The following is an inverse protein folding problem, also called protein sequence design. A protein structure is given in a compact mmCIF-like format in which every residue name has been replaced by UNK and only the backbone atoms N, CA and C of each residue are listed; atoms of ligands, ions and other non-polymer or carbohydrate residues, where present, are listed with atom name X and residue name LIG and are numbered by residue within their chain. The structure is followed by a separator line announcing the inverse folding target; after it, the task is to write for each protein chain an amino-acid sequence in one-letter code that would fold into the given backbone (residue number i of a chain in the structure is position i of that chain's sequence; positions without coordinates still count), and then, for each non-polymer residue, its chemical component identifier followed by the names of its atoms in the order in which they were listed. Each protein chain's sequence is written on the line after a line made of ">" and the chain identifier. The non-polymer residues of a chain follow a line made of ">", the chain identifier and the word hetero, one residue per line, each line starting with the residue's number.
data_IF_871416804218
#
_entry.id   IF_871416804218
#
_cell.length_a   1.000
_cell.length_b   1.000
_cell.length_c   1.000
_cell.angle_alpha   90.00
_cell.angle_beta   90.00
_cell.angle_gamma   90.00
#
_symmetry.space_group_name_H-M   'P 1'
#
loop_
_entity.id
_entity.type
_entity.pdbx_description
1 polymer ?
#
# COMPACT_ATOMS: atom_id res chain seq x y z
N UNK A 1 -19.87 -21.11 10.23
CA UNK A 1 -18.83 -22.42 10.37
C UNK A 1 -19.66 -22.93 11.77
N UNK A 2 -20.18 -22.28 12.94
CA UNK A 2 -21.03 -22.90 13.55
C UNK A 2 -22.20 -23.25 13.55
N UNK A 3 -22.85 -23.71 12.55
CA UNK A 3 -24.01 -24.32 11.77
C UNK A 3 -24.03 -25.89 11.62
N UNK A 4 -22.79 -26.18 11.33
CA UNK A 4 -22.32 -27.58 11.06
C UNK A 4 -22.08 -28.28 12.11
N UNK A 5 -21.98 -27.69 13.59
CA UNK A 5 -21.38 -28.57 14.31
C UNK A 5 -22.59 -29.12 15.44
N UNK A 6 -24.26 -28.58 15.11
CA UNK A 6 -25.51 -29.08 15.53
C UNK A 6 -25.60 -30.32 14.85
N UNK A 7 -25.63 -30.94 13.78
CA UNK A 7 -26.01 -31.86 13.11
C UNK A 7 -25.49 -33.81 13.29
N UNK A 8 -24.13 -33.17 14.26
CA UNK A 8 -23.42 -33.89 14.64
C UNK A 8 -23.50 -35.17 16.14
N UNK A 9 -24.48 -34.78 16.46
CA UNK A 9 -24.49 -35.23 18.08
C UNK A 9 -23.22 -35.28 18.33
N UNK A 10 -22.00 -34.04 18.77
CA UNK A 10 -20.86 -33.95 19.52
C UNK A 10 -21.04 -33.48 20.82
N UNK A 11 -21.71 -34.02 21.56
CA UNK A 11 -21.82 -33.68 23.27
C UNK A 11 -20.26 -33.80 23.59
N UNK A 12 -19.68 -33.22 24.32
CA UNK A 12 -18.22 -33.53 25.00
C UNK A 12 -17.13 -34.28 24.21
N UNK A 13 -16.45 -32.96 24.07
CA UNK A 13 -14.50 -33.18 23.92
C UNK A 13 -13.57 -32.18 24.46
N UNK A 14 -13.79 -32.04 25.73
CA UNK A 14 -12.59 -31.46 26.83
C UNK A 14 -11.92 -32.19 26.21
N UNK A 15 -10.83 -31.89 26.30
CA UNK A 15 -9.13 -32.44 26.13
C UNK A 15 -8.31 -31.73 25.87
N UNK A 16 -7.83 -30.54 26.22
CA UNK A 16 -6.05 -29.88 25.93
C UNK A 16 -5.02 -30.72 26.30
N UNK A 17 -4.76 -31.18 25.58
CA UNK A 17 -2.96 -31.84 26.02
C UNK A 17 -2.30 -31.07 26.04
N UNK A 18 -1.95 -30.55 27.15
CA UNK A 18 -0.22 -29.40 27.14
C UNK A 18 0.96 -30.89 26.18
N UNK A 19 1.43 -30.23 25.44
CA UNK A 19 3.17 -30.68 24.77
C UNK A 19 3.72 -30.01 25.64
N UNK A 20 5.11 -30.80 26.48
CA UNK A 20 6.40 -30.54 26.71
C UNK A 20 7.26 -29.68 26.11
N UNK A 21 7.74 -28.62 25.92
CA UNK A 21 8.67 -28.11 25.10
C UNK A 21 9.59 -28.61 24.61
N UNK A 22 9.51 -29.77 25.13
CA UNK A 22 11.66 -30.42 25.23
C UNK A 22 11.58 -30.96 23.78
N UNK A 23 10.23 -31.40 22.85
CA UNK A 23 9.87 -32.67 22.08
C UNK A 23 9.89 -32.12 20.54
N UNK A 24 9.60 -30.66 20.77
CA UNK A 24 9.53 -30.43 19.34
C UNK A 24 10.45 -30.65 18.63
N UNK A 25 10.71 -31.60 17.61
CA UNK A 25 12.02 -31.50 16.23
C UNK A 25 11.51 -30.83 15.13
N UNK A 26 11.22 -29.73 14.36
CA UNK A 26 11.33 -29.38 13.44
C UNK A 26 10.24 -29.55 12.12
N UNK A 27 9.23 -28.91 11.79
CA UNK A 27 8.45 -29.25 11.01
C UNK A 27 8.05 -30.99 10.65
N UNK A 28 6.78 -30.94 11.18
CA UNK A 28 6.19 -32.66 10.90
C UNK A 28 4.44 -31.23 10.82
N UNK A 29 4.38 -31.74 9.32
CA UNK A 29 2.98 -31.77 8.86
C UNK A 29 1.62 -32.96 8.96
N UNK A 30 1.51 -32.58 10.83
CA UNK A 30 0.38 -33.77 10.96
C UNK A 30 -1.06 -33.45 9.38
N UNK A 31 -0.69 -34.71 8.82
CA UNK A 31 -1.61 -34.84 8.13
C UNK A 31 -2.92 -36.01 8.59
N UNK A 32 -3.61 -34.85 9.09
CA UNK A 32 -5.01 -35.78 10.05
C UNK A 32 -6.43 -36.08 8.98
N UNK A 33 -5.69 -37.86 8.33
CA UNK A 33 -6.36 -38.70 7.46
C UNK A 33 -7.67 -38.97 7.96
N UNK A 34 -9.20 -38.41 7.78
CA UNK A 34 -10.34 -38.91 8.34
C UNK A 34 -10.76 -39.91 7.13
N UNK A 35 -10.47 -40.84 6.98
CA UNK A 35 -11.58 -41.64 6.70
C UNK A 35 -12.95 -42.44 7.13
N UNK A 36 -14.33 -41.48 6.34
CA UNK A 36 -15.21 -41.88 6.49
C UNK A 36 -16.17 -42.68 5.36
N UNK A 37 -16.68 -44.22 5.75
CA UNK A 37 -17.37 -44.96 4.89
C UNK A 37 -18.75 -44.62 4.35
N UNK A 38 -18.99 -44.01 3.46
CA UNK A 38 -20.36 -44.22 2.24
C UNK A 38 -19.86 -44.74 1.32
N UNK A 39 -21.02 -45.72 1.22
CA UNK A 39 -21.29 -46.30 0.03
C UNK A 39 -20.70 -46.17 -1.41
N UNK A 40 -18.96 -46.89 -1.29
CA UNK A 40 -18.73 -47.38 -2.74
C UNK A 40 -17.43 -46.42 -3.42
N UNK A 41 -17.32 -45.25 -3.02
CA UNK A 41 -16.22 -44.37 -3.55
C UNK A 41 -15.59 -43.45 -2.04
N UNK A 42 -14.14 -43.74 -2.39
CA UNK A 42 -13.40 -42.88 -1.41
C UNK A 42 -13.10 -41.51 -1.62
N UNK A 43 -13.53 -40.59 -1.23
CA UNK A 43 -13.22 -39.17 -1.17
C UNK A 43 -12.25 -38.87 0.28
N UNK A 44 -11.08 -38.67 -0.37
CA UNK A 44 -10.42 -38.49 0.68
C UNK A 44 -10.11 -36.57 0.47
N UNK A 45 -10.68 -35.97 2.14
CA UNK A 45 -10.46 -34.62 2.29
C UNK A 45 -8.91 -34.90 2.75
N UNK A 46 -8.43 -34.05 2.99
CA UNK A 46 -6.45 -33.51 3.01
C UNK A 46 -6.99 -32.28 3.77
N UNK A 47 -6.94 -32.25 5.28
CA UNK A 47 -6.87 -31.25 6.21
C UNK A 47 -5.73 -31.06 6.53
N UNK A 48 -5.55 -29.89 5.91
CA UNK A 48 -3.60 -29.00 6.28
C UNK A 48 -4.54 -28.89 8.03
N UNK A 49 -3.63 -29.13 8.91
CA UNK A 49 -3.46 -28.03 9.94
C UNK A 49 -2.47 -27.89 10.61
N UNK A 50 -2.15 -26.48 10.33
CA UNK A 50 -1.26 -25.45 10.22
C UNK A 50 -1.23 -25.20 11.69
N UNK A 51 0.15 -25.54 12.51
CA UNK A 51 0.40 -24.72 13.89
C UNK A 51 1.37 -23.79 13.71
N UNK A 52 1.55 -22.70 14.21
CA UNK A 52 2.17 -21.84 14.21
C UNK A 52 3.12 -21.54 15.35
N UNK A 53 3.95 -21.38 15.35
CA UNK A 53 5.27 -21.57 16.73
C UNK A 53 5.96 -20.52 16.72
N UNK A 54 6.20 -19.76 17.71
CA UNK A 54 7.09 -19.15 17.69
C UNK A 54 8.55 -19.17 18.35
N UNK A 55 9.14 -18.35 17.13
CA UNK A 55 10.76 -18.12 17.37
C UNK A 55 11.52 -16.69 17.49
N UNK A 56 12.33 -16.60 18.49
CA UNK A 56 13.14 -15.80 18.57
C UNK A 56 14.08 -15.63 17.11
N UNK A 57 14.08 -14.20 17.23
CA UNK A 57 15.12 -13.85 15.45
C UNK A 57 16.63 -14.71 15.70
N UNK A 58 17.33 -14.81 16.75
CA UNK A 58 18.00 -15.46 17.15
C UNK A 58 17.87 -17.18 16.85
N UNK A 59 16.77 -17.40 17.08
CA UNK A 59 16.17 -18.82 16.93
C UNK A 59 15.52 -19.31 15.25
N UNK A 60 15.30 -18.54 14.92
CA UNK A 60 15.24 -18.59 13.35
C UNK A 60 16.42 -18.60 12.42
N UNK A 61 17.17 -17.72 12.97
CA UNK A 61 18.69 -17.68 11.90
C UNK A 61 19.72 -18.79 12.55
N UNK A 62 19.48 -18.92 13.19
CA UNK A 62 20.16 -20.41 13.77
C UNK A 62 19.49 -21.82 12.93
N UNK A 63 18.21 -21.57 12.27
CA UNK A 63 17.52 -22.63 11.55
C UNK A 63 17.67 -22.40 10.57
N UNK A 64 18.02 -20.90 9.78
CA UNK A 64 18.26 -20.65 8.26
C UNK A 64 19.48 -21.17 8.09
N UNK A 65 20.68 -20.87 9.34
CA UNK A 65 22.01 -21.66 8.40
C UNK A 65 22.16 -22.70 8.80
N UNK A 66 22.17 -23.53 10.15
CA UNK A 66 21.99 -24.52 10.31
C UNK A 66 21.12 -25.60 9.46
N UNK A 67 21.16 -25.93 7.96
CA UNK A 67 20.43 -26.83 7.59
C UNK A 67 21.49 -27.63 7.20
N UNK A 68 21.84 -28.84 7.85
CA UNK A 68 21.77 -29.50 9.22
C UNK A 68 22.77 -29.59 9.83
N UNK A 69 22.82 -28.80 11.35
CA UNK A 69 24.33 -29.08 12.12
C UNK A 69 23.25 -29.09 13.71
N UNK A 70 23.41 -29.87 14.39
CA UNK A 70 22.50 -29.77 15.83
C UNK A 70 22.30 -28.49 16.74
N UNK A 71 21.12 -28.34 16.95
CA UNK A 71 20.75 -26.83 17.42
C UNK A 71 21.15 -26.67 18.77
N UNK A 72 22.15 -26.26 19.75
CA UNK A 72 21.97 -25.80 20.85
C UNK A 72 21.66 -24.81 21.17
N UNK A 73 21.12 -24.51 22.21
CA UNK A 73 20.03 -23.21 22.87
C UNK A 73 21.12 -22.41 23.40
N UNK A 74 21.50 -21.17 23.19
CA UNK A 74 21.81 -20.44 24.35
C UNK A 74 20.84 -19.31 24.58
N UNK A 75 21.02 -19.51 26.15
CA UNK A 75 19.79 -18.25 26.43
C UNK A 75 20.59 -16.26 26.40
N UNK A 76 19.73 -16.27 26.14
CA UNK A 76 19.80 -14.02 27.20
C UNK A 76 20.43 -13.37 25.74
N UNK A 77 18.78 -12.54 26.01
CA UNK A 77 19.39 -10.96 25.84
C UNK A 77 17.81 -10.36 26.52
N UNK A 78 18.20 -9.77 27.84
CA UNK A 78 17.35 -9.19 28.71
C UNK A 78 17.89 -7.48 28.43
N UNK A 79 17.11 -6.95 28.24
CA UNK A 79 16.58 -5.26 28.67
C UNK A 79 15.78 -4.78 27.10
N UNK A 80 14.76 -4.88 27.34
CA UNK A 80 13.52 -4.13 26.32
C UNK A 80 13.97 -2.77 27.71
N UNK A 81 14.39 -2.00 26.96
CA UNK A 81 14.32 -0.50 26.79
C UNK A 81 12.27 0.09 27.94
N UNK A 82 12.49 0.84 28.60
CA UNK A 82 10.97 1.21 29.61
C UNK A 82 10.07 1.65 28.38
N UNK A 83 10.40 2.34 27.43
CA UNK A 83 9.96 2.75 26.85
C UNK A 83 8.90 2.02 25.49
N UNK A 84 9.20 0.89 25.08
CA UNK A 84 8.40 -0.72 24.90
C UNK A 84 7.69 -1.40 25.31
N UNK A 85 7.49 -1.25 26.60
CA UNK A 85 6.94 -1.72 28.04
C UNK A 85 5.23 -1.33 27.33
N UNK A 86 5.21 0.00 27.12
CA UNK A 86 3.65 0.78 27.17
C UNK A 86 2.77 0.64 26.06
N UNK A 87 3.63 -0.12 24.54
CA UNK A 87 2.90 -0.15 23.07
C UNK A 87 2.31 -1.82 23.37
N UNK A 88 2.83 -2.76 23.88
CA UNK A 88 2.53 -3.97 23.51
C UNK A 88 1.96 -4.09 25.07
N UNK A 89 1.53 -3.53 26.08
CA UNK A 89 0.79 -4.28 27.13
C UNK A 89 -0.28 -5.20 27.02
N UNK A 90 0.11 -6.40 28.33
CA UNK A 90 -0.87 -7.84 28.35
C UNK A 90 -0.31 -8.63 26.78
N UNK A 91 0.94 -8.19 25.98
CA UNK A 91 1.43 -9.00 24.89
C UNK A 91 2.67 -10.22 25.27
N UNK A 92 2.99 -11.35 25.45
CA UNK A 92 4.17 -11.90 25.23
C UNK A 92 4.54 -11.89 24.33
N UNK A 93 4.69 -10.96 23.45
CA UNK A 93 5.24 -10.90 22.07
C UNK A 93 4.70 -9.41 21.80
N UNK A 94 5.94 -9.09 21.41
CA UNK A 94 6.15 -7.09 20.84
C UNK A 94 6.68 -7.47 19.73
N UNK A 95 6.24 -7.26 18.64
CA UNK A 95 6.93 -6.69 17.35
C UNK A 95 7.77 -5.54 17.68
N UNK A 96 7.57 -4.48 18.23
CA UNK A 96 8.18 -3.58 18.63
C UNK A 96 9.39 -3.42 19.10
N UNK A 97 10.88 -3.95 18.87
CA UNK A 97 12.26 -4.15 18.95
C UNK A 97 12.78 -2.30 19.70
N UNK A 98 12.23 -1.20 19.00
CA UNK A 98 12.96 -0.25 19.00
C UNK A 98 11.86 0.99 19.29
N UNK A 99 12.19 2.49 19.23
CA UNK A 99 11.06 3.54 19.17
C UNK A 99 12.40 4.86 19.26
N UNK A 100 12.25 5.53 18.36
CA UNK A 100 12.18 6.86 18.77
C UNK A 100 11.39 7.85 19.05
N UNK A 101 11.67 8.25 19.95
CA UNK A 101 10.76 9.56 21.00
C UNK A 101 9.77 10.50 19.93
N UNK A 102 8.91 10.77 20.10
CA UNK A 102 8.88 12.30 19.06
C UNK A 102 9.18 13.37 19.67
N UNK A 103 9.48 14.47 18.79
CA UNK A 103 10.10 15.66 18.97
C UNK A 103 9.12 16.45 18.02
N UNK A 104 7.83 16.95 18.94
CA UNK A 104 6.93 18.00 18.85
C UNK A 104 7.08 18.81 17.63
N UNK A 105 6.22 18.99 16.54
CA UNK A 105 6.49 19.66 15.38
C UNK A 105 7.65 19.16 14.41
N UNK A 106 8.17 18.36 14.98
CA UNK A 106 9.39 17.82 13.88
C UNK A 106 8.83 16.57 13.20
N UNK A 107 8.48 15.46 14.07
CA UNK A 107 8.70 14.66 13.85
C UNK A 107 7.74 13.40 15.01
N UNK A 108 7.00 12.52 14.02
CA UNK A 108 6.12 11.82 15.39
C UNK A 108 7.13 10.91 15.68
N UNK A 109 6.72 10.07 16.57
CA UNK A 109 7.19 8.87 17.73
C UNK A 109 7.54 7.54 16.44
N UNK A 110 8.78 7.26 15.86
CA UNK A 110 8.89 6.25 15.10
C UNK A 110 9.24 4.95 16.01
N UNK A 111 8.23 3.77 15.79
CA UNK A 111 8.26 2.08 15.67
C UNK A 111 9.21 1.55 15.02
N UNK A 112 10.37 0.81 15.65
CA UNK A 112 11.24 -0.21 14.84
C UNK A 112 10.28 -1.65 14.94
N UNK A 113 9.37 -2.20 13.93
CA UNK A 113 9.10 -3.23 14.32
C UNK A 113 9.67 -4.82 13.32
N UNK A 114 10.27 -5.52 14.22
CA UNK A 114 10.17 -7.23 13.33
C UNK A 114 9.15 -7.48 12.18
N UNK A 115 9.07 -7.64 11.01
CA UNK A 115 8.22 -8.02 10.43
C UNK A 115 8.89 -9.22 9.64
N UNK A 116 9.70 -10.00 10.01
CA UNK A 116 9.79 -11.24 9.58
C UNK A 116 11.79 -11.80 9.79
N UNK A 117 12.60 -12.26 9.31
CA UNK A 117 13.71 -12.15 9.60
C UNK A 117 15.07 -11.65 8.95
N UNK A 118 14.53 -10.97 8.07
CA UNK A 118 15.24 -9.99 7.09
C UNK A 118 14.20 -8.75 6.82
N UNK A 119 13.85 -8.20 7.57
CA UNK A 119 12.24 -7.34 7.50
C UNK A 119 12.00 -6.57 8.34
N UNK A 120 12.77 -5.22 8.54
CA UNK A 120 12.47 -4.26 9.41
C UNK A 120 11.54 -3.32 9.10
N UNK A 121 10.22 -3.15 9.80
CA UNK A 121 9.29 -2.39 9.60
C UNK A 121 9.42 -1.06 10.33
N UNK A 122 9.72 -0.02 9.61
CA UNK A 122 9.58 1.78 10.24
C UNK A 122 8.43 2.02 10.26
N UNK A 123 7.30 2.46 11.49
CA UNK A 123 6.41 3.47 11.65
C UNK A 123 6.62 4.56 12.29
N UNK A 124 5.67 5.27 11.33
CA UNK A 124 5.46 6.75 11.99
C UNK A 124 4.46 7.56 12.91
N UNK A 125 4.32 7.42 13.96
CA UNK A 125 3.29 7.45 14.89
C UNK A 125 2.86 6.37 15.44
N UNK A 126 1.70 6.52 16.58
CA UNK A 126 1.54 5.73 17.14
C UNK A 126 0.02 5.27 16.26
N UNK A 127 -0.96 6.19 16.00
CA UNK A 127 -2.39 6.40 15.60
C UNK A 127 -2.09 6.11 13.95
N UNK A 128 -3.31 4.87 13.76
CA UNK A 128 -3.67 4.89 12.31
C UNK A 128 -3.86 5.88 11.30
N UNK A 129 -3.41 7.16 11.41
CA UNK A 129 -3.97 8.24 10.81
C UNK A 129 -2.60 8.81 10.06
N UNK A 130 -2.60 8.93 8.41
CA UNK A 130 -1.58 9.16 7.51
C UNK A 130 -2.29 10.21 7.07
N UNK A 131 -0.42 11.16 7.27
CA UNK A 131 -0.50 12.68 6.96
C UNK A 131 0.39 12.60 5.66
N UNK A 132 0.03 13.17 4.73
CA UNK A 132 0.90 13.80 3.54
C UNK A 132 2.71 14.25 3.93
N UNK A 133 2.71 14.79 5.06
CA UNK A 133 4.03 15.20 6.40
C UNK A 133 5.08 13.96 6.43
N UNK A 134 4.12 12.93 6.43
CA UNK A 134 5.06 11.35 6.76
C UNK A 134 5.13 11.41 5.61
N UNK A 135 4.23 11.28 4.32
CA UNK A 135 5.25 10.78 3.40
C UNK A 135 6.44 11.67 2.87
N UNK A 136 6.24 12.56 3.45
CA UNK A 136 7.60 14.32 2.58
C UNK A 136 8.52 13.67 3.78
N UNK A 137 8.54 13.29 5.09
CA UNK A 137 9.85 12.70 5.59
C UNK A 137 10.41 11.50 5.32
N UNK A 138 9.33 10.43 4.53
CA UNK A 138 9.92 9.18 4.70
C UNK A 138 10.58 9.62 3.02
N UNK A 139 10.21 10.18 1.82
CA UNK A 139 10.68 11.01 0.63
C UNK A 139 12.60 11.25 0.92
N UNK A 140 12.41 11.90 1.94
CA UNK A 140 14.07 12.61 2.57
C UNK A 140 14.65 11.23 3.37
N UNK A 141 13.91 10.57 3.70
CA UNK A 141 14.87 9.33 4.25
C UNK A 141 14.92 8.78 3.18
N UNK A 142 14.03 8.25 2.32
CA UNK A 142 14.42 7.68 1.12
C UNK A 142 16.30 8.21 0.41
N UNK A 143 15.66 9.37 -0.05
CA UNK A 143 16.99 10.20 -0.62
C UNK A 143 17.65 9.69 0.42
N UNK A 144 18.32 10.16 1.55
CA UNK A 144 19.42 10.03 2.70
C UNK A 144 19.51 8.06 2.48
N UNK A 145 19.25 6.88 2.39
CA UNK A 145 19.10 5.71 2.20
C UNK A 145 20.09 5.57 0.53
N UNK A 146 19.80 6.19 0.37
CA UNK A 146 20.48 6.20 -1.55
C UNK A 146 22.08 6.82 -1.51
N UNK A 147 22.33 7.77 0.12
CA UNK A 147 23.29 8.47 -0.33
C UNK A 147 24.62 7.22 0.18
N UNK A 148 25.63 7.59 -0.45
CA UNK A 148 26.82 7.03 -0.06
C UNK A 148 27.51 6.83 1.08
N UNK A 149 27.44 7.88 2.45
CA UNK A 149 27.19 8.04 3.33
C UNK A 149 26.80 7.67 4.39
N UNK A 150 25.31 6.61 4.03
CA UNK A 150 24.60 5.78 4.86
C UNK A 150 24.60 4.48 3.40
N UNK A 151 25.73 4.06 3.02
CA UNK A 151 25.78 2.63 2.54
C UNK A 151 25.91 1.85 3.52
N UNK A 152 24.18 1.08 3.22
CA UNK A 152 23.91 -0.36 4.67
C UNK A 152 24.47 -1.66 4.01
N UNK A 153 25.39 -1.98 4.41
CA UNK A 153 25.83 -3.51 3.81
C UNK A 153 24.72 -4.51 4.35
N UNK A 154 24.52 -4.84 3.34
CA UNK A 154 23.23 -6.47 3.38
C UNK A 154 21.73 -5.57 3.20
N UNK A 155 21.92 -4.03 3.22
CA UNK A 155 20.79 -3.68 2.23
C UNK A 155 20.43 -3.86 1.38
N UNK A 156 19.24 -5.56 1.07
CA UNK A 156 18.76 -5.86 -0.41
C UNK A 156 17.38 -4.77 -1.23
N UNK A 157 16.93 -4.17 -0.12
CA UNK A 157 15.61 -3.30 -0.52
C UNK A 157 15.02 -2.32 0.35
N UNK A 158 14.51 -1.67 0.19
CA UNK A 158 13.21 -0.46 0.84
C UNK A 158 12.51 -0.57 -0.38
N UNK A 159 10.91 -0.39 0.88
CA UNK A 159 9.83 -0.18 -0.01
C UNK A 159 8.71 1.06 1.06
N UNK A 160 8.48 1.99 0.59
CA UNK A 160 7.79 3.15 1.44
C UNK A 160 6.00 2.51 1.06
N UNK A 161 5.57 2.47 2.60
CA UNK A 161 4.22 2.34 2.74
C UNK A 161 3.57 3.76 2.84
N UNK A 162 2.50 4.00 3.20
CA UNK A 162 1.86 5.46 3.43
C UNK A 162 2.58 6.02 4.61
N UNK A 163 2.43 5.81 5.86
CA UNK A 163 3.19 5.95 7.01
C UNK A 163 4.35 5.53 7.69
N UNK A 164 4.95 3.91 6.51
CA UNK A 164 6.00 3.27 7.23
C UNK A 164 6.76 3.16 5.49
N UNK A 165 7.75 2.50 6.25
CA UNK A 165 9.14 2.21 5.69
C UNK A 165 9.59 0.02 5.74
N UNK A 166 9.62 -0.64 4.94
CA UNK A 166 10.02 -1.56 4.92
C UNK A 166 11.62 -1.74 4.36
N UNK A 167 12.10 -2.16 5.58
CA UNK A 167 13.56 -2.49 4.79
C UNK A 167 13.43 -4.12 4.72
N UNK A 168 14.43 -4.26 4.15
CA UNK A 168 14.63 -5.67 3.23
C UNK A 168 15.99 -6.11 2.93
N UNK A 169 16.41 -6.80 4.46
CA UNK A 169 18.24 -6.83 4.85
C UNK A 169 17.96 -8.19 5.02
N UNK A 170 19.40 -8.72 4.87
CA UNK A 170 20.37 -10.04 4.71
C UNK A 170 20.96 -9.77 6.31
N UNK A 171 20.28 -10.42 7.08
CA UNK A 171 20.70 -10.30 8.49
C UNK A 171 22.37 -11.30 8.43
N UNK A 172 22.42 -11.67 7.66
CA UNK A 172 23.89 -12.50 8.11
C UNK A 172 25.11 -11.59 7.95
N UNK A 173 24.70 -10.66 7.00
CA UNK A 173 25.50 -9.18 6.58
C UNK A 173 25.35 -8.35 7.97
N UNK A 174 24.76 -7.96 8.41
CA UNK A 174 23.99 -7.07 9.01
C UNK A 174 23.51 -6.91 10.34
N UNK A 175 23.49 -6.70 11.63
CA UNK A 175 22.89 -7.00 12.75
C UNK A 175 21.24 -6.18 12.87
N UNK A 176 20.03 -6.77 13.59
CA UNK A 176 18.70 -5.84 13.62
C UNK A 176 19.74 -4.27 14.20
N UNK A 177 20.57 -4.59 15.24
CA UNK A 177 20.57 -3.20 16.45
C UNK A 177 21.15 -2.62 15.34
N UNK A 178 22.27 -2.72 14.64
CA UNK A 178 22.98 -2.28 13.54
C UNK A 178 22.00 -1.20 12.79
N UNK A 179 21.42 -2.21 11.67
CA UNK A 179 20.06 -1.41 10.77
C UNK A 179 19.80 -0.22 12.09
N UNK A 180 19.02 -1.04 12.83
CA UNK A 180 18.05 0.68 13.83
C UNK A 180 18.88 1.56 14.21
N UNK A 181 20.12 1.41 14.61
CA UNK A 181 21.02 2.17 14.55
C UNK A 181 21.06 3.36 13.87
N UNK A 182 21.76 3.00 12.38
CA UNK A 182 21.85 3.49 11.07
C UNK A 182 20.83 4.13 10.86
N UNK A 183 19.57 3.86 10.78
CA UNK A 183 17.86 4.28 10.54
C UNK A 183 18.16 5.31 11.70
N UNK A 184 18.62 5.39 13.11
CA UNK A 184 17.75 6.27 13.55
C UNK A 184 19.05 7.42 13.30
N UNK A 185 20.71 7.45 13.01
CA UNK A 185 21.13 8.20 12.83
C UNK A 185 20.67 8.88 11.42
N UNK A 186 20.15 8.34 10.35
CA UNK A 186 19.51 9.11 9.23
C UNK A 186 18.49 10.16 9.58
N UNK A 187 17.89 9.49 10.92
CA UNK A 187 16.31 10.14 10.95
C UNK A 187 16.58 11.74 11.93
N UNK A 188 17.95 11.21 12.75
CA UNK A 188 18.09 12.56 13.92
C UNK A 188 19.53 13.51 12.75
N UNK A 189 19.36 13.29 11.82
CA UNK A 189 19.92 14.41 10.70
C UNK A 189 19.23 15.06 9.93
N UNK A 190 17.94 14.65 10.23
CA UNK A 190 16.66 15.43 9.39
C UNK A 190 16.17 16.12 10.35
N UNK A 191 16.20 17.74 9.61
CA UNK A 191 15.71 18.86 10.66
C UNK A 191 13.89 18.62 10.69
N UNK A 192 13.70 20.00 10.66
CA UNK A 192 12.20 20.69 10.90
C UNK A 192 11.34 20.11 9.39
N UNK A 193 10.01 20.20 9.65
CA UNK A 193 9.10 20.48 8.64
C UNK A 193 9.28 20.93 6.84
N UNK A 194 10.07 22.75 7.47
CA UNK A 194 10.22 23.57 6.68
C UNK A 194 11.49 23.35 5.95
N UNK A 195 12.54 22.33 6.59
CA UNK A 195 14.09 22.15 5.63
C UNK A 195 13.49 21.15 5.03
N UNK A 196 12.71 19.77 5.00
CA UNK A 196 12.44 18.80 3.80
C UNK A 196 12.48 19.69 2.56
N UNK A 197 12.81 18.68 1.40
CA UNK A 197 13.35 18.88 0.22
C UNK A 197 13.53 17.78 -0.05
N UNK A 198 13.08 17.35 -1.37
CA UNK A 198 13.57 15.85 -2.14
C UNK A 198 13.27 16.02 -3.41
N UNK A 199 14.09 15.32 -4.44
CA UNK A 199 13.66 15.01 -5.55
C UNK A 199 12.33 14.41 -6.18
N UNK A 200 11.48 15.09 -7.18
CA UNK A 200 10.22 14.81 -7.19
C UNK A 200 9.69 15.11 -8.59
N UNK A 201 9.63 14.09 -9.87
CA UNK A 201 9.35 14.36 -11.01
C UNK A 201 8.13 14.58 -11.31
N UNK A 202 7.62 15.53 -12.28
CA UNK A 202 6.31 16.04 -12.53
C UNK A 202 6.20 15.30 -13.84
N UNK A 203 5.05 14.30 -13.72
CA UNK A 203 4.81 13.48 -14.84
C UNK A 203 3.61 14.01 -15.15
N UNK A 204 3.39 13.89 -16.90
CA UNK A 204 2.11 14.61 -17.25
C UNK A 204 1.15 13.81 -17.96
N UNK A 205 0.17 12.92 -17.15
CA UNK A 205 -0.59 12.09 -17.89
C UNK A 205 -1.89 12.23 -18.48
N UNK A 206 -2.25 11.86 -19.78
CA UNK A 206 -3.77 11.96 -20.23
C UNK A 206 -4.21 11.56 -19.56
N UNK A 207 -5.55 11.58 -19.67
CA UNK A 207 -6.63 10.89 -19.05
C UNK A 207 -8.08 11.20 -19.84
N UNK A 208 -8.89 10.19 -19.87
CA UNK A 208 -10.07 9.94 -21.03
C UNK A 208 -10.92 9.25 -19.30
N UNK A 209 -11.64 10.46 -19.10
CA UNK A 209 -12.94 10.16 -18.43
C UNK A 209 -13.99 9.42 -18.95
N UNK A 210 -14.75 8.19 -18.29
CA UNK A 210 -15.80 7.67 -18.48
C UNK A 210 -15.80 6.52 -20.06
N UNK A 211 -14.15 5.52 -19.83
CA UNK A 211 -14.12 5.36 -21.04
C UNK A 211 -14.66 4.51 -21.69
N UNK A 212 -14.88 4.04 -23.08
CA UNK A 212 -15.79 3.02 -23.39
C UNK A 212 -15.15 1.11 -22.59
N UNK A 213 -13.77 1.30 -22.70
CA UNK A 213 -13.78 -0.13 -21.89
C UNK A 213 -13.76 -0.51 -20.25
N UNK A 214 -13.69 0.95 -19.81
CA UNK A 214 -14.10 1.18 -18.12
C UNK A 214 -15.84 0.88 -17.81
N UNK A 215 -16.17 1.66 -19.00
CA UNK A 215 -17.90 1.77 -18.64
C UNK A 215 -18.37 -0.15 -18.95
N UNK A 216 -17.42 -0.63 -19.77
CA UNK A 216 -17.65 -1.77 -19.87
C UNK A 216 -17.44 -2.98 -18.83
N UNK A 217 -16.51 -2.46 -18.48
CA UNK A 217 -16.08 -3.60 -17.34
C UNK A 217 -17.31 -2.70 -15.40
N UNK A 218 -17.45 -1.98 -15.61
CA UNK A 218 -18.71 -1.43 -14.81
C UNK A 218 -19.96 -2.02 -15.11
N UNK A 219 -20.45 -2.32 -16.12
CA UNK A 219 -21.82 -3.34 -16.67
C UNK A 219 -21.28 -4.62 -16.49
N UNK A 220 -20.12 -5.34 -16.73
CA UNK A 220 -19.79 -6.59 -16.73
C UNK A 220 -19.92 -6.78 -14.68
N UNK A 221 -19.91 -6.12 -13.86
CA UNK A 221 -20.00 -5.92 -12.84
C UNK A 221 -21.32 -6.09 -12.13
N UNK A 222 -21.52 -5.05 -12.49
CA UNK A 222 -23.71 -4.78 -12.71
C UNK A 222 -23.95 -6.01 -13.15
N UNK A 223 -23.48 -6.88 -14.20
CA UNK A 223 -24.68 -7.98 -14.70
C UNK A 223 -24.20 -9.17 -14.25
N UNK A 224 -23.03 -9.24 -13.17
CA UNK A 224 -23.16 -10.41 -13.23
C UNK A 224 -22.32 -10.96 -11.61
N UNK A 225 -22.19 -9.63 -11.03
CA UNK A 225 -21.78 -9.41 -9.41
C UNK A 225 -22.73 -8.83 -8.58
N UNK A 226 -22.69 -7.67 -8.76
CA UNK A 226 -23.82 -7.15 -7.99
C UNK A 226 -25.37 -5.84 -8.83
N UNK A 227 -26.40 -6.16 -9.16
CA UNK A 227 -26.96 -5.49 -9.88
C UNK A 227 -27.60 -4.26 -9.27
N UNK A 228 -27.69 -4.28 -8.11
CA UNK A 228 -28.02 -3.27 -7.13
C UNK A 228 -27.56 -2.48 -6.77
N UNK A 229 -25.86 -2.51 -7.50
CA UNK A 229 -24.41 -1.68 -6.71
C UNK A 229 -25.06 0.03 -6.86
N UNK A 230 -25.14 0.68 -5.47
CA UNK A 230 -25.63 2.06 -5.52
C UNK A 230 -24.40 3.33 -5.88
N UNK A 231 -23.43 2.35 -6.02
CA UNK A 231 -22.26 3.10 -6.87
C UNK A 231 -22.19 2.80 -8.53
N UNK A 232 -23.29 2.06 -9.18
CA UNK A 232 -23.48 2.42 -10.31
C UNK A 232 -24.57 3.46 -10.79
N UNK A 233 -24.45 5.02 -10.87
CA UNK A 233 -25.20 5.67 -11.47
C UNK A 233 -25.14 6.22 -12.61
N UNK A 234 -26.20 5.90 -13.70
CA UNK A 234 -26.48 5.90 -14.92
C UNK A 234 -25.42 5.55 -15.75
N UNK A 235 -25.18 4.68 -15.30
CA UNK A 235 -24.34 2.93 -15.86
C UNK A 235 -22.79 3.01 -15.67
N UNK A 236 -21.97 4.29 -15.05
CA UNK A 236 -21.08 4.52 -14.27
C UNK A 236 -20.60 4.52 -12.83
N UNK A 237 -19.22 4.81 -12.18
CA UNK A 237 -18.87 4.90 -11.15
C UNK A 237 -18.75 6.54 -10.98
N UNK A 238 -19.00 7.55 -12.75
CA UNK A 238 -17.93 8.50 -12.15
C UNK A 238 -19.21 10.05 -11.29
N UNK A 239 -20.53 9.85 -11.97
CA UNK A 239 -21.50 10.29 -11.33
C UNK A 239 -22.00 10.19 -10.12
N UNK A 240 -21.76 8.70 -9.27
CA UNK A 240 -21.09 8.47 -7.84
C UNK A 240 -20.59 9.30 -6.70
N UNK A 241 -19.35 8.82 -7.58
CA UNK A 241 -18.23 9.75 -7.16
C UNK A 241 -18.12 11.42 -7.00
N UNK A 242 -18.76 12.06 -7.98
CA UNK A 242 -19.26 13.23 -7.99
C UNK A 242 -20.62 13.76 -6.74
N UNK A 243 -21.53 12.78 -6.74
CA UNK A 243 -22.13 12.86 -5.94
C UNK A 243 -21.52 13.03 -4.14
N UNK A 244 -21.16 11.55 -4.25
CA UNK A 244 -20.42 11.43 -3.05
C UNK A 244 -19.87 12.64 -2.34
N UNK A 245 -18.94 13.58 -3.35
CA UNK A 245 -18.40 14.61 -3.14
C UNK A 245 -18.89 15.69 -3.05
N UNK A 246 -20.46 15.96 -3.36
CA UNK A 246 -21.72 16.97 -3.40
C UNK A 246 -21.23 17.84 -4.50
N UNK A 247 -20.49 17.63 -5.57
CA UNK A 247 -19.82 17.98 -7.05
C UNK A 247 -20.47 17.38 -7.81
N UNK A 248 -21.08 18.01 -9.11
CA UNK A 248 -21.21 18.15 -10.51
C UNK A 248 -19.96 16.95 -11.09
N UNK A 249 -20.31 16.55 -12.30
CA UNK A 249 -19.23 15.34 -13.04
C UNK A 249 -18.05 16.67 -13.41
N UNK A 250 -18.71 17.64 -13.60
CA UNK A 250 -17.50 18.89 -14.26
C UNK A 250 -16.65 19.30 -13.36
N UNK A 251 -16.95 19.85 -11.99
CA UNK A 251 -16.25 19.96 -10.97
C UNK A 251 -15.38 19.00 -10.24
N UNK A 252 -15.96 17.54 -10.09
CA UNK A 252 -14.57 16.30 -10.14
C UNK A 252 -13.47 16.44 -11.14
N UNK A 253 -14.06 16.54 -12.87
CA UNK A 253 -13.02 16.16 -13.52
C UNK A 253 -12.13 17.62 -13.39
N UNK A 254 -12.73 19.17 -13.28
CA UNK A 254 -11.65 20.36 -12.82
C UNK A 254 -10.54 20.10 -11.75
N UNK A 255 -11.76 19.13 -10.32
CA UNK A 255 -10.54 18.79 -9.31
C UNK A 255 -9.62 17.78 -9.55
N UNK A 256 -9.42 16.92 -10.11
CA UNK A 256 -8.75 15.95 -10.71
C UNK A 256 -7.55 16.67 -11.58
N UNK A 257 -7.90 17.60 -12.43
CA UNK A 257 -7.14 18.01 -13.61
C UNK A 257 -6.53 19.82 -12.45
N UNK A 258 -7.24 20.22 -11.99
CA UNK A 258 -6.40 21.06 -11.25
C UNK A 258 -5.18 20.98 -10.27
N UNK A 259 -5.33 19.72 -9.57
CA UNK A 259 -3.53 19.11 -8.82
C UNK A 259 -2.86 18.84 -9.36
N UNK A 260 -1.99 18.59 -8.69
CA UNK A 260 -1.04 17.16 -8.48
C UNK A 260 -1.18 16.25 -8.04
N UNK A 261 -1.23 15.26 -8.56
CA UNK A 261 -1.03 14.02 -7.48
C UNK A 261 0.44 13.27 -6.80
N UNK A 262 0.47 13.52 -5.68
CA UNK A 262 1.88 12.70 -5.02
C UNK A 262 1.32 11.59 -4.95
N UNK A 263 2.10 10.94 -5.49
CA UNK A 263 2.74 9.26 -5.63
C UNK A 263 3.32 8.80 -3.83
N UNK A 264 2.38 8.26 -3.25
CA UNK A 264 3.03 8.14 -1.46
C UNK A 264 3.46 6.62 -1.31
N UNK A 265 2.51 6.06 -2.02
CA UNK A 265 2.99 4.29 -2.17
C UNK A 265 2.86 3.57 -3.24
N UNK A 266 3.65 2.81 -3.87
CA UNK A 266 3.86 2.48 -4.72
C UNK A 266 4.24 0.79 -5.26
N UNK A 267 2.35 -0.05 -4.65
CA UNK A 267 2.78 -1.52 -5.07
C UNK A 267 1.40 -1.66 -4.88
N UNK A 268 1.00 -3.12 -4.30
CA UNK A 268 -0.22 -4.15 -4.88
C UNK A 268 -0.20 -5.17 -6.39
N UNK A 269 -0.18 -4.22 -7.00
CA UNK A 269 -0.07 -4.80 -8.67
C UNK A 269 1.70 -3.80 -9.00
N UNK A 270 2.30 -4.88 -10.10
CA UNK A 270 3.89 -4.38 -10.26
C UNK A 270 3.26 -3.04 -11.00
N UNK A 271 4.37 -2.08 -10.26
CA UNK A 271 4.39 -0.14 -10.94
C UNK A 271 2.70 0.33 -10.34
N UNK A 272 1.75 -0.24 -10.05
CA UNK A 272 0.92 0.09 -9.22
C UNK A 272 0.98 1.95 -8.32
N UNK A 273 0.03 2.50 -8.42
CA UNK A 273 0.11 3.84 -7.82
C UNK A 273 -0.60 3.96 -6.80
N UNK A 274 -0.47 4.82 -5.64
CA UNK A 274 -1.06 5.46 -4.69
C UNK A 274 -1.14 7.07 -4.54
N UNK A 275 -1.95 7.58 -4.78
CA UNK A 275 -1.84 8.93 -5.02
C UNK A 275 -2.65 9.55 -4.26
N UNK A 276 -2.64 10.81 -3.43
CA UNK A 276 -3.19 11.80 -3.08
C UNK A 276 -2.98 13.24 -3.72
N UNK A 277 -3.84 14.39 -3.37
CA UNK A 277 -3.68 15.22 -3.97
C UNK A 277 -3.00 16.23 -3.02
N UNK A 278 -1.82 17.12 -3.87
CA UNK A 278 -1.07 18.22 -2.82
C UNK A 278 -2.32 19.58 -2.65
N UNK A 279 -2.70 19.61 -3.58
CA UNK A 279 -3.94 20.69 -2.92
C UNK A 279 -4.83 19.69 -2.08
N UNK A 280 -5.20 20.01 -0.69
CA UNK A 280 -6.24 19.77 -0.25
C UNK A 280 -7.71 20.08 -0.71
N UNK A 281 -7.76 21.29 -1.17
CA UNK A 281 -8.90 21.05 -2.45
C UNK A 281 -9.53 20.51 -3.02
N UNK A 282 -8.82 19.23 -3.52
CA UNK A 282 -8.76 18.34 -4.29
C UNK A 282 -8.89 16.94 -3.84
N UNK A 283 -8.86 17.02 -2.16
CA UNK A 283 -9.32 15.99 -1.08
C UNK A 283 -10.52 15.46 -1.76
N UNK A 284 -10.64 14.50 -3.04
CA UNK A 284 -12.30 14.27 -3.34
C UNK A 284 -12.22 12.19 -2.89
N UNK A 285 -13.16 11.79 -2.17
CA UNK A 285 -13.55 10.59 -1.59
C UNK A 285 -14.13 9.89 -2.15
N UNK A 286 -14.06 8.81 -1.70
CA UNK A 286 -15.60 7.49 -2.40
C UNK A 286 -14.90 6.03 -1.65
N UNK A 287 -16.04 5.62 -1.24
CA UNK A 287 -16.18 4.33 -0.47
C UNK A 287 -15.84 3.23 -1.95
N UNK A 288 -14.76 1.78 -1.70
CA UNK A 288 -14.54 1.25 -2.15
C UNK A 288 -15.69 0.14 -2.68
N UNK A 289 -15.74 -0.34 -3.57
CA UNK A 289 -16.88 -1.65 -4.10
C UNK A 289 -16.99 -2.12 -3.13
N UNK A 290 -18.07 -3.01 -2.97
CA UNK A 290 -18.56 -4.07 -1.99
C UNK A 290 -19.53 -5.06 -2.60
N UNK A 291 -19.49 -6.84 -3.27
CA UNK A 291 -17.96 -7.34 -3.29
C UNK A 291 -17.07 -6.44 -4.38
N UNK A 292 -15.77 -6.64 -4.47
CA UNK A 292 -14.57 -5.69 -4.80
C UNK A 292 -15.20 -6.95 -6.72
N UNK A 293 -14.45 -6.42 -8.00
CA UNK A 293 -14.39 -6.40 -9.25
C UNK A 293 -13.86 -7.46 -9.17
N UNK A 294 -13.78 -8.57 -9.97
CA UNK A 294 -12.92 -9.87 -10.27
C UNK A 294 -11.92 -9.40 -11.48
N UNK A 295 -12.59 -8.07 -12.32
CA UNK A 295 -12.04 -7.56 -13.26
C UNK A 295 -11.68 -6.22 -13.43
N UNK A 296 -10.71 -5.68 -13.76
CA UNK A 296 -10.44 -3.52 -13.93
C UNK A 296 -9.48 -3.79 -15.23
N UNK A 297 -9.90 -2.93 -16.23
CA UNK A 297 -8.89 -2.94 -17.00
C UNK A 297 -7.57 -2.53 -16.92
N UNK A 298 -6.39 -2.80 -18.18
CA UNK A 298 -5.06 -2.10 -17.74
C UNK A 298 -5.26 -0.39 -17.95
N UNK A 299 -4.78 0.37 -17.10
CA UNK A 299 -4.23 2.09 -17.34
C UNK A 299 -5.82 2.65 -16.59
N UNK A 300 -6.52 1.49 -16.17
CA UNK A 300 -7.56 2.48 -14.94
C UNK A 300 -7.10 3.25 -14.06
N UNK A 301 -8.00 4.33 -14.01
CA UNK A 301 -7.31 5.10 -13.08
C UNK A 301 -8.98 5.12 -11.73
N UNK A 302 -8.39 4.50 -11.27
CA UNK A 302 -9.52 4.42 -9.97
C UNK A 302 -9.41 5.26 -8.95
N UNK A 303 -10.91 5.90 -8.00
CA UNK A 303 -10.53 6.25 -6.68
C UNK A 303 -11.07 5.09 -5.59
N UNK A 304 -10.47 5.30 -4.54
CA UNK A 304 -10.54 4.51 -3.08
C UNK A 304 -10.19 5.16 -1.81
N UNK A 305 -11.22 5.15 -0.87
CA UNK A 305 -10.80 6.48 -0.24
C UNK A 305 -10.70 7.48 -0.80
N UNK A 306 -9.04 8.35 -0.52
CA UNK A 306 -8.83 9.47 -0.79
C UNK A 306 -7.67 9.20 -1.69
N UNK A 307 -7.45 7.89 -2.25
CA UNK A 307 -6.36 7.82 -3.65
C UNK A 307 -7.00 7.45 -4.56
N UNK A 308 -6.27 7.86 -5.66
CA UNK A 308 -6.10 7.37 -6.95
C UNK A 308 -5.18 6.40 -6.77
N UNK A 309 -5.79 5.45 -8.13
CA UNK A 309 -5.01 4.48 -8.03
C UNK A 309 -4.78 4.28 -9.88
N UNK A 310 -3.67 4.19 -10.51
CA UNK A 310 -3.89 3.50 -11.65
C UNK A 310 -3.57 2.09 -11.74
N UNK A 311 -4.19 1.22 -11.98
CA UNK A 311 -4.40 -0.28 -12.48
C UNK A 311 -3.42 -0.26 -13.72
N UNK A 312 -2.22 -1.03 -13.69
CA UNK A 312 -0.86 -1.15 -14.72
C UNK A 312 -0.71 -1.96 -15.16
N UNK A 313 -2.13 -3.14 -14.65
CA UNK A 313 -2.29 -4.24 -15.35
C UNK A 313 -3.86 -5.11 -15.04
N UNK A 314 -4.47 -5.66 -16.09
CA UNK A 314 -5.44 -6.32 -15.93
C UNK A 314 -5.49 -6.97 -14.69
N UNK A 315 -6.83 -6.44 -13.66
CA UNK A 315 -6.65 -7.01 -12.29
C UNK A 315 -7.49 -7.12 -11.28
N UNK A 316 -8.19 -7.91 -10.67
CA UNK A 316 -9.11 -7.64 -9.46
C UNK A 316 -9.02 -6.25 -9.18
N UNK A 317 -10.38 -5.69 -8.43
CA UNK A 317 -9.98 -4.12 -8.19
C UNK A 317 -11.71 -3.17 -7.62
N UNK A 318 -11.45 -2.83 -6.08
CA UNK A 318 -12.40 -2.30 -5.16
C UNK A 318 -12.87 -0.99 -5.51
N UNK A 319 -12.11 -0.50 -6.32
CA UNK A 319 -11.53 1.19 -6.74
C UNK A 319 -12.68 2.09 -7.23
N UNK A 320 -13.13 2.92 -7.02
CA UNK A 320 -14.60 3.56 -8.37
C UNK A 320 -13.57 4.00 -9.76
N UNK A 321 -13.84 3.15 -10.68
CA UNK A 321 -13.64 3.33 -12.32
C UNK A 321 -14.11 5.00 -12.41
N UNK A 322 -12.93 5.89 -12.73
CA UNK A 322 -13.05 7.14 -13.19
C UNK A 322 -12.90 7.56 -15.00
N UNK A 323 -12.08 6.36 -14.95
CA UNK A 323 -11.73 6.42 -16.85
C UNK A 323 -10.22 6.13 -17.31
N UNK A 324 -9.64 5.88 -17.93
CA UNK A 324 -8.11 5.31 -18.20
C UNK A 324 -7.30 6.60 -18.44
N UNK A 325 -5.66 6.12 -18.41
CA UNK A 325 -4.74 6.56 -18.78
C UNK A 325 -3.71 5.38 -19.78
N UNK A 326 -2.94 6.29 -20.15
CA UNK A 326 -1.61 5.48 -20.97
C UNK A 326 -0.84 4.40 -20.55
N UNK A 327 -0.25 3.30 -20.94
CA UNK A 327 0.63 2.54 -20.37
C UNK A 327 2.04 3.06 -19.21
N UNK A 328 1.51 3.03 -17.37
CA UNK A 328 2.75 2.96 -17.09
C UNK A 328 3.40 1.74 -16.41
N UNK A 329 3.56 1.00 -17.13
CA UNK A 329 3.79 0.06 -16.96
C UNK A 329 3.94 -0.96 -17.99
N UNK A 330 5.83 -1.53 -18.21
CA UNK A 330 6.09 -2.74 -19.13
C UNK A 330 6.60 -3.31 -19.05
N UNK A 331 6.20 -4.78 -18.92
CA UNK A 331 7.42 -6.16 -18.48
C UNK A 331 8.21 -6.41 -19.53
N UNK A 332 8.02 -6.09 -21.04
CA UNK A 332 8.74 -6.55 -22.23
C UNK A 332 9.54 -5.20 -22.92
N UNK A 333 9.39 -3.91 -21.45
CA UNK A 333 10.50 -2.92 -21.94
C UNK A 333 10.70 -2.60 -23.44
N UNK A 334 10.05 -2.80 -24.01
CA UNK A 334 10.12 -2.39 -25.82
C UNK A 334 10.00 -0.71 -25.73
N UNK A 335 9.59 -0.04 -25.01
CA UNK A 335 9.56 1.16 -25.36
C UNK A 335 10.98 2.01 -24.37
N UNK A 336 11.49 2.89 -25.21
CA UNK A 336 12.43 3.70 -24.44
C UNK A 336 12.47 4.28 -22.51
N UNK A 337 10.86 4.35 -22.66
CA UNK A 337 10.95 4.99 -21.14
C UNK A 337 11.37 3.99 -20.16
N UNK A 338 10.85 2.61 -20.53
CA UNK A 338 10.80 1.39 -19.50
C UNK A 338 12.12 0.66 -19.70
N UNK A 339 13.47 1.12 -20.20
CA UNK A 339 14.87 0.55 -20.55
C UNK A 339 15.40 0.02 -19.16
N UNK A 340 14.86 0.83 -18.00
CA UNK A 340 15.68 0.30 -16.97
C UNK A 340 15.02 0.21 -15.82
N UNK A 341 14.06 -0.22 -16.09
CA UNK A 341 12.93 -0.82 -15.06
C UNK A 341 11.29 -0.72 -15.83
N UNK A 342 10.58 -1.85 -15.53
CA UNK A 342 9.01 -2.38 -16.31
C UNK A 342 8.33 -1.13 -15.75
N UNK A 343 8.72 0.04 -14.83
CA UNK A 343 7.35 0.63 -14.37
C UNK A 343 8.23 2.30 -14.63
N UNK A 344 7.03 2.80 -14.79
CA UNK A 344 7.80 4.56 -15.26
C UNK A 344 7.94 5.42 -13.71
N UNK A 345 6.26 5.11 -13.35
CA UNK A 345 6.25 6.18 -11.80
C UNK A 345 7.29 5.61 -10.84
N UNK A 346 7.35 6.38 -10.06
CA UNK A 346 8.30 6.06 -8.85
C UNK A 346 7.84 6.47 -7.93
N UNK A 347 8.08 6.58 -6.37
CA UNK A 347 7.60 7.07 -4.99
C UNK A 347 8.13 8.52 -5.30
N UNK A 348 7.46 9.35 -4.93
CA UNK A 348 7.75 10.56 -4.96
C UNK A 348 7.49 11.64 -6.07
N UNK A 349 7.16 10.91 -7.35
CA UNK A 349 6.46 11.66 -8.51
C UNK A 349 5.20 12.33 -8.32
N UNK A 350 4.83 13.11 -8.92
CA UNK A 350 3.42 13.96 -8.91
C UNK A 350 3.33 13.90 -10.51
N UNK A 351 1.81 13.64 -10.53
CA UNK A 351 1.07 13.15 -11.46
C UNK A 351 0.31 13.91 -12.16
N UNK A 352 0.23 14.62 -12.79
CA UNK A 352 -0.65 16.27 -13.64
C UNK A 352 -1.17 15.45 -14.57
N UNK A 353 -2.37 15.21 -14.31
CA UNK A 353 -3.57 14.75 -15.28
C UNK A 353 -3.45 16.06 -16.58
N UNK A 354 -3.87 15.51 -17.96
CA UNK A 354 -4.41 16.53 -18.52
C UNK A 354 -5.93 15.25 -19.48
N UNK A 355 -7.02 16.03 -19.53
CA UNK A 355 -7.88 15.32 -20.23
C UNK A 355 -7.71 15.71 -22.03
N UNK A 356 -7.90 14.38 -22.59
CA UNK A 356 -7.74 13.67 -24.12
C UNK A 356 -9.20 12.94 -24.23
N UNK A 357 -9.52 12.91 -25.92
CA UNK A 357 -9.75 12.38 -26.46
C UNK A 357 -9.86 10.71 -26.59
N UNK A 358 -10.62 9.75 -26.32
CA UNK A 358 -10.20 8.25 -26.06
C UNK A 358 -9.59 7.57 -27.65
N UNK A 359 -9.90 8.39 -28.79
CA UNK A 359 -9.55 7.52 -29.75
C UNK A 359 -7.29 8.14 -29.65
N UNK A 360 -7.05 9.44 -29.13
CA UNK A 360 -5.95 9.89 -29.06
C UNK A 360 -5.19 8.60 -27.75
N UNK A 361 -5.88 8.58 -26.94
CA UNK A 361 -5.87 7.73 -25.62
C UNK A 361 -4.83 5.98 -26.39
N UNK A 362 -5.76 5.79 -27.36
CA UNK A 362 -5.52 4.48 -28.09
C UNK A 362 -5.04 4.51 -29.04
N UNK A 363 -4.18 5.48 -29.87
CA UNK A 363 -3.05 5.65 -30.13
C UNK A 363 -2.28 5.95 -29.57
N UNK A 364 -1.77 6.65 -28.44
CA UNK A 364 -0.75 6.48 -27.84
C UNK A 364 -0.73 5.00 -26.71
N UNK A 365 -1.70 4.11 -26.67
CA UNK A 365 -1.55 2.89 -25.91
C UNK A 365 -0.81 1.86 -27.15
N UNK A 366 -1.09 1.89 -28.44
CA UNK A 366 -0.41 1.32 -29.54
C UNK A 366 0.95 1.99 -30.05
N UNK A 367 1.16 2.98 -30.08
CA UNK A 367 2.90 3.44 -30.26
C UNK A 367 3.78 2.95 -28.86
N UNK A 368 3.35 3.07 -27.28
CA UNK A 368 3.93 2.37 -26.46
C UNK A 368 3.31 0.76 -26.16
N UNK A 369 2.92 0.34 -25.88
CA UNK A 369 2.69 -1.01 -25.79
C UNK A 369 2.50 -1.57 -27.09
N UNK A 370 2.26 -1.46 -27.71
CA UNK A 370 2.21 -2.80 -29.14
C UNK A 370 3.43 -2.59 -29.88
N UNK A 371 3.79 -1.53 -30.59
CA UNK A 371 4.91 -1.12 -31.18
C UNK A 371 6.49 -0.80 -30.71
N UNK A 372 6.10 -0.54 -29.38
CA UNK A 372 7.62 0.09 -28.70
C UNK A 372 8.03 1.07 -29.56
N UNK A 373 7.40 1.98 -29.70
CA UNK A 373 7.40 3.23 -30.94
C UNK A 373 7.72 4.23 -30.15
N UNK A 374 8.83 5.33 -30.71
CA UNK A 374 9.63 6.49 -30.06
C UNK A 374 8.36 7.87 -30.67
N UNK A 375 6.92 7.44 -31.27
CA UNK A 375 6.61 8.40 -31.62
C UNK A 375 5.59 9.02 -30.30
N UNK A 376 5.66 8.52 -29.42
CA UNK A 376 4.94 8.87 -28.13
C UNK A 376 6.13 9.16 -27.18
N UNK A 377 6.64 10.29 -26.54
CA UNK A 377 7.36 10.87 -25.10
C UNK A 377 7.11 10.93 -24.54
N UNK A 378 6.94 10.63 -23.35
CA UNK A 378 6.81 10.75 -21.72
C UNK A 378 7.13 12.00 -21.14
N UNK A 379 6.62 13.10 -20.86
CA UNK A 379 6.54 14.43 -20.46
C UNK A 379 6.78 13.75 -18.89
N UNK A 380 7.99 13.96 -18.63
CA UNK A 380 8.65 13.83 -17.34
C UNK A 380 9.54 15.15 -17.20
N UNK A 381 9.53 16.22 -16.17
CA UNK A 381 10.11 16.99 -15.39
C UNK A 381 10.69 16.89 -14.46
N UNK A 382 12.17 16.79 -14.10
CA UNK A 382 12.93 16.79 -12.89
C UNK A 382 12.77 18.16 -12.02
N UNK A 383 12.48 17.79 -11.13
CA UNK A 383 12.38 19.05 -10.02
C UNK A 383 12.54 18.56 -8.41
N UNK A 384 12.83 19.76 -7.67
CA UNK A 384 12.77 19.14 -5.95
C UNK A 384 11.58 20.26 -5.71
N UNK A 385 11.34 19.37 -4.84
CA UNK A 385 9.79 19.56 -3.84
C UNK A 385 10.61 19.50 -3.14
N UNK A 386 10.00 21.06 -2.32
CA UNK A 386 10.34 22.34 -1.02
C UNK A 386 8.82 21.88 0.15
N UNK A 387 9.14 21.52 0.85
CA UNK A 387 7.95 21.49 1.90
C UNK A 387 7.64 22.46 2.40
N UNK A 388 8.59 23.46 2.79
CA UNK A 388 8.47 24.84 2.94
C UNK A 388 7.01 25.57 2.09
N UNK A 389 6.93 25.63 0.69
CA UNK A 389 6.23 25.94 -0.18
C UNK A 389 5.00 25.07 -0.26
N UNK A 390 5.09 23.83 -0.15
CA UNK A 390 3.47 23.42 0.01
C UNK A 390 3.13 23.71 1.27
N UNK A 391 3.99 24.10 2.59
CA UNK A 391 3.30 24.63 4.45
C UNK A 391 2.57 25.84 3.73
N UNK A 392 3.35 26.63 3.08
CA UNK A 392 3.14 27.90 3.05
C UNK A 392 1.77 28.27 2.20
N UNK A 393 1.66 27.46 1.28
CA UNK A 393 0.18 27.27 0.32
C UNK A 393 -0.44 27.02 1.15
N UNK A 394 -0.49 25.58 1.64
CA UNK A 394 -1.87 25.34 2.41
C UNK A 394 -2.05 25.82 3.74
N UNK A 395 -0.94 26.72 4.03
CA UNK A 395 -1.50 27.95 5.27
C UNK A 395 -2.03 28.88 4.56
N UNK A 396 -2.29 29.65 3.62
CA UNK A 396 -3.07 30.57 3.34
C UNK A 396 -4.94 30.50 3.66
N UNK A 397 -5.21 31.96 3.74
CA UNK A 397 -6.37 31.73 4.34
C UNK A 397 -7.55 31.93 3.38
N UNK A 398 -6.91 31.60 2.13
CA UNK A 398 -8.19 31.52 1.06
C UNK A 398 -8.64 29.87 0.71
N UNK A 399 -7.00 29.28 0.52
CA UNK A 399 -6.98 27.55 0.64
C UNK A 399 -7.69 27.02 2.17
N UNK A 400 -6.94 27.52 3.19
CA UNK A 400 -8.15 27.04 4.61
C UNK A 400 -9.66 27.05 4.45
N UNK A 401 -10.06 28.62 4.01
CA UNK A 401 -11.47 28.28 3.91
C UNK A 401 -12.31 27.73 2.59
N UNK A 402 -11.14 27.39 1.23
CA UNK A 402 -12.36 26.59 0.37
C UNK A 402 -12.14 24.82 0.97
N UNK A 403 -11.17 24.53 1.39
CA UNK A 403 -11.35 23.51 1.97
C UNK A 403 -12.60 23.33 2.88
N UNK A 404 -12.81 23.93 4.14
CA UNK A 404 -13.45 23.78 5.13
C UNK A 404 -14.65 23.89 4.38
N UNK A 405 -14.79 24.78 3.35
CA UNK A 405 -16.39 24.85 2.96
C UNK A 405 -16.30 23.20 1.89
N UNK A 406 -15.71 23.07 1.23
CA UNK A 406 -15.49 21.57 0.23
C UNK A 406 -15.61 20.44 1.32
N UNK A 407 -14.78 20.57 2.44
CA UNK A 407 -14.79 19.69 3.28
C UNK A 407 -16.75 19.58 4.21
N UNK A 408 -17.84 20.72 4.10
CA UNK A 408 -19.16 21.08 4.40
C UNK A 408 -19.79 20.42 3.48
N UNK A 409 -19.99 20.62 2.21
CA UNK A 409 -20.39 20.12 1.19
C UNK A 409 -20.02 18.62 0.90
N UNK A 410 -19.07 18.37 1.17
CA UNK A 410 -18.67 16.91 0.84
C UNK A 410 -19.15 15.71 2.24
N UNK A 411 -19.37 16.07 3.14
CA UNK A 411 -19.89 15.90 4.43
C UNK A 411 -21.84 15.84 4.38
N UNK A 412 -21.95 16.97 3.98
CA UNK A 412 -23.86 16.85 3.42
C UNK A 412 -24.14 16.27 2.19
N UNK A 413 -23.64 15.85 1.37
CA UNK A 413 -23.44 14.75 0.51
C UNK A 413 -23.26 13.27 1.05
N UNK A 414 -22.37 13.05 1.84
CA UNK A 414 -22.39 11.38 1.97
C UNK A 414 -23.10 11.44 2.95
N UNK A 415 -24.16 12.36 3.71
CA UNK A 415 -25.50 11.37 4.52
C UNK A 415 -26.34 11.07 3.59
N UNK A 416 -26.14 11.52 2.51
CA UNK A 416 -27.18 11.25 1.78
C UNK A 416 -27.33 9.97 0.54
N UNK A 417 -25.90 9.75 0.31
CA UNK A 417 -25.16 9.20 -0.75
C UNK A 417 -25.33 7.58 -0.32
N UNK A 418 -25.91 6.38 -0.73
CA UNK A 418 -25.61 4.63 0.21
C UNK A 418 -24.06 4.49 -0.24
N UNK A 419 -23.98 3.71 0.76
CA UNK A 419 -22.24 3.04 0.32
C UNK A 419 -22.57 1.86 -0.11
N UNK A 420 -22.02 1.37 -0.94
CA UNK A 420 -21.91 0.20 -1.40
C UNK A 420 -21.73 -0.97 -0.33
#
# INVERSE_FOLDING_TARGET
>A
MLRCYRHLGLHNIEHYHRVPISDAIPWTLHNLCHKTRQRGNYILYIYNIVFFHQLFHQGVYNICIFKPCNISFIPGINTLSVIVSNICRNSSYCPVVDALPEIKGVRKKILFRVAGDGFLQVEYGVDQVFDLMDAFRLFTVMEKLGEKEYEIPGLISYGQGFRTLTIIYDPLTISLQELIKILKDIEESIGSPEELAFRSRLVKLPIVFKDSITTKAIEYYRTYIRRDAPNIVEGHNFKYVAMYNGLTEEELKEKILATEWLLVHQLFFPGGTYQLPIDPRSAIEAPKYNPTRTYTPEGTVGLGGQCLYIYTVESPGGYQLLGRTIPTYQLSQKHEAFRERPYLLQASDRIKYYEIEEEKLLDIYKAVHEEGSSRYRYQIEEQVFRVKDWIDFINRDDVKREVQEFEKRKREAQKKIPIP
#
